data_IF_031122256454
#
_entry.id   IF_031122256454
#
_cell.length_a   1.000
_cell.length_b   1.000
_cell.length_c   1.000
_cell.angle_alpha   90.00
_cell.angle_beta   90.00
_cell.angle_gamma   90.00
#
_symmetry.space_group_name_H-M   'P 1'
#
loop_
_entity.id
_entity.type
_entity.pdbx_description
1 polymer ?
#
# COMPACT_ATOMS: atom_id res chain seq x y z
N UNK A 1 -10.82 8.92 17.34
CA UNK A 1 -9.68 10.08 16.98
C UNK A 1 -9.99 9.90 15.44
N UNK A 2 -10.60 10.84 14.77
CA UNK A 2 -10.49 10.61 13.31
C UNK A 2 -9.36 11.41 12.38
N UNK A 3 -8.57 10.95 12.42
CA UNK A 3 -7.59 10.69 11.33
C UNK A 3 -8.50 10.69 9.64
N UNK A 4 -7.47 11.02 8.76
CA UNK A 4 -7.97 10.61 7.17
C UNK A 4 -7.77 9.31 7.06
N UNK A 5 -8.72 8.32 6.33
CA UNK A 5 -8.36 7.09 6.33
C UNK A 5 -6.89 6.72 5.49
N UNK A 6 -5.96 5.67 5.82
CA UNK A 6 -5.03 5.54 4.97
C UNK A 6 -5.09 4.14 4.05
N UNK A 7 -4.82 4.17 2.71
CA UNK A 7 -4.66 3.39 1.92
C UNK A 7 -3.28 2.92 1.93
N UNK A 8 -2.80 1.28 1.99
CA UNK A 8 -1.88 0.93 1.74
C UNK A 8 -1.89 0.64 0.71
N UNK A 9 -0.94 0.94 -0.62
CA UNK A 9 -0.81 0.06 -1.90
C UNK A 9 0.79 -0.35 -2.32
N UNK A 10 0.77 -1.50 -2.13
CA UNK A 10 2.01 -2.71 -1.73
C UNK A 10 2.07 -2.50 -3.86
N UNK A 11 2.92 -1.76 -4.87
CA UNK A 11 3.54 -1.85 -5.63
C UNK A 11 3.22 -0.09 -5.91
N UNK A 12 4.00 0.76 -6.63
CA UNK A 12 4.23 1.88 -7.13
C UNK A 12 4.43 2.40 -8.10
N UNK A 13 3.90 1.31 -9.11
CA UNK A 13 3.77 1.22 -10.39
C UNK A 13 2.60 2.40 -11.26
N UNK A 14 2.33 2.88 -12.54
CA UNK A 14 1.70 2.94 -13.17
C UNK A 14 0.16 3.04 -13.29
N UNK A 15 -0.06 1.83 -12.42
CA UNK A 15 -1.43 1.58 -11.73
C UNK A 15 -1.57 2.28 -10.79
N UNK A 16 -0.68 2.16 -9.92
CA UNK A 16 -0.63 2.89 -8.72
C UNK A 16 -0.96 4.37 -8.61
N UNK A 17 -0.14 5.06 -9.96
CA UNK A 17 0.12 6.35 -10.21
C UNK A 17 -1.12 6.79 -10.45
N UNK A 18 -2.00 6.24 -11.23
CA UNK A 18 -3.25 6.16 -11.89
C UNK A 18 -4.31 6.05 -10.65
N UNK A 19 -4.47 5.22 -9.63
CA UNK A 19 -4.71 5.43 -8.55
C UNK A 19 -5.10 6.50 -7.76
N UNK A 20 -3.71 7.17 -7.45
CA UNK A 20 -3.80 8.07 -6.86
C UNK A 20 -4.55 9.18 -7.12
N UNK A 21 -4.19 9.64 -8.52
CA UNK A 21 -4.65 10.51 -9.02
C UNK A 21 -6.25 10.82 -8.96
N UNK A 22 -6.69 9.23 -9.13
CA UNK A 22 -8.24 9.40 -8.96
C UNK A 22 -8.42 9.73 -7.51
N UNK A 23 -7.78 9.27 -6.64
CA UNK A 23 -8.17 9.09 -4.88
C UNK A 23 -7.86 10.53 -4.26
N UNK A 24 -7.45 11.55 -5.74
CA UNK A 24 -7.41 13.28 -4.51
C UNK A 24 -8.52 13.50 -4.68
N UNK A 25 -9.69 13.00 -4.96
CA UNK A 25 -11.19 13.17 -5.22
C UNK A 25 -12.27 12.86 -3.90
N UNK A 26 -11.28 12.23 -3.14
CA UNK A 26 -11.74 11.56 -2.14
C UNK A 26 -11.13 12.22 -0.32
N UNK A 27 -11.16 12.46 0.44
CA UNK A 27 -10.18 12.59 1.80
C UNK A 27 -9.97 11.51 2.22
N UNK A 28 -8.88 11.11 1.73
CA UNK A 28 -8.09 9.50 2.14
C UNK A 28 -6.22 10.05 1.77
N UNK A 29 -5.70 9.19 2.79
CA UNK A 29 -4.18 9.57 2.39
C UNK A 29 -4.17 8.02 1.77
N UNK A 30 -3.07 8.21 0.98
CA UNK A 30 -2.31 6.94 -0.20
C UNK A 30 -0.41 6.81 0.64
N UNK A 31 -0.25 5.73 1.12
CA UNK A 31 1.28 5.44 1.58
C UNK A 31 1.46 4.37 0.49
N UNK A 32 2.67 4.40 -0.13
CA UNK A 32 3.21 3.66 -1.34
C UNK A 32 4.05 2.83 -0.47
N UNK A 33 4.37 1.30 -0.93
CA UNK A 33 5.43 0.87 -0.58
C UNK A 33 6.12 0.09 -1.91
N UNK A 34 7.43 0.38 -2.18
CA UNK A 34 7.81 0.03 -3.57
C UNK A 34 9.39 0.10 -3.58
N UNK A 35 10.15 -1.16 -4.18
CA UNK A 35 11.78 -1.43 -3.86
C UNK A 35 12.00 -0.02 -4.69
N UNK A 36 11.78 0.30 -6.10
CA UNK A 36 12.39 1.40 -6.69
C UNK A 36 12.38 2.60 -5.55
N UNK A 37 13.27 3.47 -6.04
CA UNK A 37 12.94 4.67 -5.50
C UNK A 37 12.43 5.97 -6.38
N UNK A 38 12.41 5.30 -7.64
CA UNK A 38 12.29 6.38 -8.60
C UNK A 38 10.69 5.85 -9.07
N UNK A 39 10.08 4.80 -8.26
CA UNK A 39 8.37 4.42 -9.09
C UNK A 39 7.55 5.56 -9.28
N UNK A 40 7.08 5.40 -10.28
CA UNK A 40 6.27 6.37 -10.43
C UNK A 40 5.02 7.18 -9.19
N UNK A 41 4.73 6.27 -8.14
CA UNK A 41 3.68 7.25 -7.11
C UNK A 41 5.01 7.83 -6.02
N UNK A 42 6.22 7.21 -6.10
CA UNK A 42 7.23 8.35 -5.02
C UNK A 42 7.03 9.74 -4.98
N UNK A 43 6.58 10.44 -5.41
CA UNK A 43 6.19 12.12 -6.50
C UNK A 43 5.20 12.50 -5.53
N UNK A 44 4.37 11.71 -5.58
CA UNK A 44 2.38 11.72 -5.58
C UNK A 44 1.99 11.31 -4.16
N UNK A 45 2.15 10.40 -3.91
CA UNK A 45 1.91 9.52 -2.75
C UNK A 45 2.03 10.51 -1.76
N UNK A 46 1.10 10.34 -0.37
CA UNK A 46 1.53 11.08 0.67
C UNK A 46 2.38 10.53 1.64
N UNK A 47 2.82 9.19 1.82
CA UNK A 47 3.71 8.57 2.19
C UNK A 47 4.62 7.51 1.02
N UNK A 48 5.84 7.75 1.13
CA UNK A 48 6.36 6.44 -0.21
C UNK A 48 7.17 5.64 1.00
N UNK A 49 7.42 4.76 0.96
CA UNK A 49 8.56 4.27 1.99
C UNK A 49 9.36 2.92 0.67
N UNK A 50 10.71 3.40 0.24
CA UNK A 50 11.71 1.96 -0.38
C UNK A 50 11.12 0.41 1.00
N UNK A 51 11.06 -0.25 0.13
CA UNK A 51 11.18 -1.57 0.78
C UNK A 51 10.58 -2.74 -0.13
N UNK A 52 11.13 -3.83 0.21
CA UNK A 52 10.64 -5.08 -0.21
C UNK A 52 9.01 -5.38 0.00
N UNK A 53 8.60 -5.87 -1.47
CA UNK A 53 7.35 -6.50 -1.42
C UNK A 53 7.33 -8.00 -1.40
N UNK A 54 8.29 -8.37 -1.17
CA UNK A 54 8.63 -10.37 -0.91
C UNK A 54 9.07 -10.69 0.47
N UNK A 55 9.52 -9.42 1.21
CA UNK A 55 10.20 -9.72 2.59
C UNK A 55 8.75 -9.36 3.55
N UNK A 56 8.12 -10.10 4.41
CA UNK A 56 7.25 -10.38 4.86
C UNK A 56 7.13 -9.33 5.88
N UNK A 57 7.70 -9.20 6.39
CA UNK A 57 8.01 -7.96 7.65
C UNK A 57 7.81 -7.03 7.26
N UNK A 58 8.20 -6.77 6.46
CA UNK A 58 8.94 -5.42 5.86
C UNK A 58 6.84 -4.68 5.09
N UNK A 59 6.45 -5.52 4.64
CA UNK A 59 4.49 -5.00 4.19
C UNK A 59 4.01 -5.32 5.32
N UNK A 60 4.07 -5.93 6.22
CA UNK A 60 3.28 -6.44 7.57
C UNK A 60 3.98 -4.90 8.39
N UNK A 61 4.81 -4.27 9.05
CA UNK A 61 5.27 -3.10 9.55
C UNK A 61 4.62 -1.93 8.44
N UNK A 62 5.01 -1.96 7.55
CA UNK A 62 4.21 -0.99 6.47
C UNK A 62 2.53 -1.03 6.70
N UNK A 63 2.08 -2.12 6.31
CA UNK A 63 0.80 -2.01 6.53
C UNK A 63 0.21 -1.94 7.88
N UNK A 64 0.33 -2.06 8.43
CA UNK A 64 0.28 -2.29 10.50
C UNK A 64 -0.45 -0.91 10.51
N UNK A 65 -0.16 0.46 9.99
CA UNK A 65 -0.66 1.45 10.34
C UNK A 65 -1.90 1.81 9.25
N UNK A 66 -2.38 1.03 8.11
CA UNK A 66 -3.37 1.31 7.04
C UNK A 66 -4.65 0.75 7.71
N UNK A 67 -5.92 1.37 6.75
CA UNK A 67 -6.94 0.94 6.90
C UNK A 67 -7.52 -0.03 6.32
N UNK A 68 -6.76 0.22 4.98
CA UNK A 68 -7.28 -0.92 3.49
C UNK A 68 -5.72 -1.14 3.33
N UNK A 69 -5.39 -2.29 2.76
CA UNK A 69 -4.37 -2.84 1.63
C UNK A 69 -4.44 -3.04 -0.02
N UNK A 70 -4.25 -2.59 -0.48
CA UNK A 70 -4.37 -2.70 -2.16
C UNK A 70 -3.51 -3.11 -2.92
N UNK A 71 -3.14 -3.69 -3.57
CA UNK A 71 -2.58 -4.54 -4.20
C UNK A 71 -2.57 -4.06 -5.63
N UNK A 72 -0.84 -3.65 -6.44
CA UNK A 72 -0.38 -3.28 -7.49
C UNK A 72 -0.19 -4.05 -8.27
N UNK A 73 0.64 -5.13 -8.18
CA UNK A 73 1.93 -6.55 -8.26
C UNK A 73 1.00 -7.50 -8.18
N UNK A 74 1.77 -8.60 -9.32
CA UNK A 74 1.49 -9.94 -8.13
C UNK A 74 2.81 -10.38 -7.58
N UNK A 75 3.96 -9.65 -7.98
CA UNK A 75 5.21 -10.39 -6.46
C UNK A 75 4.71 -10.24 -5.55
N UNK A 76 4.24 -9.98 -4.72
CA UNK A 76 4.07 -9.30 -3.03
C UNK A 76 4.00 -10.44 -2.40
N UNK A 77 4.55 -10.88 -0.67
CA UNK A 77 4.61 -11.62 -0.23
C UNK A 77 3.09 -12.22 0.41
N UNK A 78 2.48 -13.28 -0.26
CA UNK A 78 1.20 -13.76 0.06
C UNK A 78 0.95 -14.32 1.76
N UNK A 79 2.01 -14.36 2.68
CA UNK A 79 2.31 -14.90 4.16
C UNK A 79 1.82 -13.43 4.56
N UNK A 80 2.68 -12.63 4.13
CA UNK A 80 2.64 -10.71 4.92
C UNK A 80 0.66 -10.61 4.59
N UNK A 81 0.08 -11.22 3.24
CA UNK A 81 -1.40 -10.63 3.20
C UNK A 81 -2.60 -11.47 3.73
N UNK A 82 -1.67 -12.75 4.63
CA UNK A 82 -2.25 -13.53 5.35
C UNK A 82 -2.66 -12.88 6.43
N UNK A 83 -1.18 -12.59 6.92
CA UNK A 83 -0.48 -11.84 8.26
C UNK A 83 -1.97 -10.67 8.73
N UNK A 84 -1.81 -10.03 7.97
CA UNK A 84 -2.37 -8.44 7.60
C UNK A 84 -4.40 -8.76 7.91
N UNK A 85 -5.10 -9.59 7.13
CA UNK A 85 -5.84 -9.92 7.62
C UNK A 85 -6.36 -10.78 8.30
N UNK A 86 -5.83 -11.21 8.99
CA UNK A 86 -5.76 -12.06 10.66
C UNK A 86 -5.74 -10.93 11.59
N UNK A 87 -4.75 -9.86 11.09
CA UNK A 87 -5.10 -8.39 12.03
C UNK A 87 -5.76 -7.87 12.05
N UNK A 88 -6.84 -7.79 11.39
CA UNK A 88 -8.32 -7.44 10.70
C UNK A 88 -8.14 -6.72 9.92
N UNK A 89 -6.61 -6.19 9.11
CA UNK A 89 -6.94 -5.42 7.83
C UNK A 89 -7.56 -5.94 6.83
N UNK A 90 -8.03 -4.82 5.83
CA UNK A 90 -9.06 -5.09 4.91
C UNK A 90 -7.94 -5.03 3.15
N UNK A 91 -7.87 -6.23 3.16
CA UNK A 91 -7.30 -6.41 2.07
C UNK A 91 -7.70 -7.01 0.78
N UNK A 92 -7.64 -6.07 -0.38
CA UNK A 92 -8.18 -5.96 -1.94
C UNK A 92 -7.23 -6.42 -2.81
N UNK A 93 -7.15 -7.35 -3.79
CA UNK A 93 -8.00 -8.27 -3.34
C UNK A 93 -8.03 -9.39 -2.66
N UNK A 94 -8.91 -10.19 -1.93
CA UNK A 94 -8.76 -10.91 -0.73
C UNK A 94 -7.53 -12.19 -1.45
N UNK A 95 -6.96 -12.00 -0.16
CA UNK A 95 -5.61 -13.45 -0.83
C UNK A 95 -5.96 -14.51 -0.32
#
# INVERSE_FOLDING_TARGET
MSGRPVIALLGGGQLGRMFIENALRYDVEIHVLDPDPNAPCSTIADRFVQGSLDDARTVVDFAAHADVVGIEIEHVSVEALITLKEQGKRVIPDP
#
